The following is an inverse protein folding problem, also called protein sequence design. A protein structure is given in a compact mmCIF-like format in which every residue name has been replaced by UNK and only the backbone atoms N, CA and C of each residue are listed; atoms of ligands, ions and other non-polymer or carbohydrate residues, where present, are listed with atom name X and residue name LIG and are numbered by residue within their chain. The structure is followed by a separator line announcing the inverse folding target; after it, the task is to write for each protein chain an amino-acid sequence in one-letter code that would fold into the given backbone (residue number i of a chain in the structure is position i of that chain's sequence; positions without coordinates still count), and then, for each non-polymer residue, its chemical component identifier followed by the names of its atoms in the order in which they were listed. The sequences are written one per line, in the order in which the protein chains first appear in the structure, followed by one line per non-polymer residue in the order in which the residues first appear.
data_IF_388537056353
#
_entry.id   IF_388537056353
#
_cell.length_a   1.000
_cell.length_b   1.000
_cell.length_c   1.000
_cell.angle_alpha   90.00
_cell.angle_beta   90.00
_cell.angle_gamma   90.00
#
_symmetry.space_group_name_H-M   'P 1'
#
loop_
_entity.id
_entity.type
_entity.pdbx_description
1 polymer ?
#
# COMPACT_ATOMS: atom_id res chain seq x y z
N UNK A 1 14.78 4.55 -44.35
CA UNK A 1 15.01 5.18 -42.97
C UNK A 1 13.75 4.58 -42.21
N UNK A 2 14.01 3.35 -41.33
CA UNK A 2 13.66 2.68 -40.79
C UNK A 2 12.83 3.45 -39.19
N UNK A 3 11.57 3.91 -39.47
CA UNK A 3 10.25 4.14 -38.33
C UNK A 3 10.98 3.28 -37.24
N UNK A 4 11.59 3.30 -36.44
CA UNK A 4 11.95 3.21 -34.86
C UNK A 4 10.80 3.83 -33.68
N UNK A 5 9.27 2.74 -34.05
CA UNK A 5 8.49 3.32 -33.04
C UNK A 5 9.03 2.59 -32.02
N UNK A 6 9.69 3.28 -31.00
CA UNK A 6 9.45 2.68 -29.59
C UNK A 6 8.10 2.38 -29.18
N UNK A 7 7.73 1.13 -28.99
CA UNK A 7 6.86 0.36 -28.71
C UNK A 7 6.96 0.70 -26.88
N UNK A 8 6.36 2.05 -26.30
CA UNK A 8 5.99 2.06 -24.75
C UNK A 8 5.25 1.06 -24.77
N UNK A 9 6.00 0.20 -24.43
CA UNK A 9 4.92 -0.87 -23.48
C UNK A 9 4.34 -0.52 -22.06
N UNK A 10 3.22 -0.09 -22.16
CA UNK A 10 2.14 -0.09 -21.34
C UNK A 10 3.04 -0.88 -19.80
N UNK A 11 3.34 0.03 -18.72
CA UNK A 11 4.11 -0.33 -17.54
C UNK A 11 3.09 -1.18 -16.57
N UNK A 12 2.30 -2.51 -16.63
CA UNK A 12 1.43 -2.88 -16.21
C UNK A 12 1.99 -3.00 -14.49
N UNK A 13 1.54 -2.26 -13.87
CA UNK A 13 1.61 -2.37 -12.60
C UNK A 13 1.26 -3.46 -11.80
N UNK A 14 1.45 -4.12 -10.93
CA UNK A 14 0.95 -4.79 -9.98
C UNK A 14 -0.44 -4.44 -9.92
N UNK A 15 -1.59 -4.35 -9.62
CA UNK A 15 -2.82 -4.50 -9.05
C UNK A 15 -2.35 -4.21 -7.35
N UNK A 16 -2.62 -2.93 -6.72
CA UNK A 16 -2.95 -2.39 -5.63
C UNK A 16 -3.82 -1.24 -5.09
N UNK A 17 -4.13 -1.65 -3.67
CA UNK A 17 -5.01 -1.25 -2.77
C UNK A 17 -4.40 -0.13 -1.74
N UNK A 18 -4.44 1.39 -1.89
CA UNK A 18 -4.03 1.89 -0.33
C UNK A 18 -4.65 2.02 1.11
N UNK A 19 -3.84 1.98 2.34
CA UNK A 19 -4.98 2.37 3.20
C UNK A 19 -3.84 3.52 3.64
N UNK A 20 -4.50 4.51 3.88
CA UNK A 20 -4.36 6.17 4.18
C UNK A 20 -5.32 6.40 5.10
N UNK A 21 -4.59 6.98 6.43
CA UNK A 21 -5.52 7.79 7.31
C UNK A 21 -4.01 8.60 7.88
N UNK A 22 -4.20 9.71 9.28
CA UNK A 22 -3.30 10.44 9.88
C UNK A 22 -2.70 9.28 10.83
N UNK A 23 -1.16 9.29 11.24
CA UNK A 23 -0.88 8.34 12.02
C UNK A 23 -1.24 8.49 13.18
N UNK A 24 -0.84 6.85 13.52
CA UNK A 24 -2.02 6.75 15.17
C UNK A 24 -3.45 5.94 14.72
N UNK A 25 -4.17 6.19 13.83
CA UNK A 25 -5.09 5.32 13.63
C UNK A 25 -5.80 3.73 13.46
N UNK A 26 -4.59 3.51 13.65
CA UNK A 26 -4.41 1.77 13.86
C UNK A 26 -4.37 1.01 12.27
N UNK A 27 -4.00 1.40 10.94
CA UNK A 27 -3.43 1.18 10.06
C UNK A 27 -3.09 -0.30 10.28
N UNK A 28 -1.95 -0.42 10.75
CA UNK A 28 -1.09 -1.07 10.77
C UNK A 28 -1.87 -2.56 11.98
N UNK A 29 -2.71 -1.98 12.55
CA UNK A 29 -3.37 -3.18 13.10
C UNK A 29 -4.30 -4.03 12.59
N UNK A 30 -5.25 -3.18 11.10
CA UNK A 30 -6.27 -3.34 10.45
C UNK A 30 -5.86 -4.22 9.63
N UNK A 31 -4.40 -3.77 8.64
CA UNK A 31 -4.14 -4.79 8.09
C UNK A 31 -3.33 -6.43 8.34
N UNK A 32 -2.57 -5.79 10.06
CA UNK A 32 -2.44 -7.18 10.51
C UNK A 32 -3.51 -8.29 10.82
N UNK A 33 -4.73 -7.87 10.53
CA UNK A 33 -6.11 -8.57 10.67
C UNK A 33 -6.39 -8.93 8.86
N UNK A 34 -6.30 -7.98 8.38
CA UNK A 34 -6.87 -8.42 6.92
C UNK A 34 -5.64 -9.51 6.08
N UNK A 35 -4.16 -8.96 6.14
CA UNK A 35 -3.81 -9.96 5.29
C UNK A 35 -4.11 -11.17 5.33
N UNK A 36 -4.19 -12.00 6.77
CA UNK A 36 -4.67 -13.65 6.73
C UNK A 36 -6.03 -14.04 6.52
N UNK A 37 -6.62 -13.00 6.46
CA UNK A 37 -7.94 -13.18 5.56
C UNK A 37 -8.27 -13.37 3.93
N UNK A 38 -7.68 -12.32 3.55
CA UNK A 38 -7.46 -12.09 2.38
C UNK A 38 -5.97 -13.49 1.55
N UNK A 39 -5.03 -14.05 2.60
CA UNK A 39 -4.59 -15.16 2.02
C UNK A 39 -5.13 -16.33 2.32
N UNK A 40 -6.45 -16.42 3.24
CA UNK A 40 -7.14 -17.56 3.91
C UNK A 40 -7.85 -17.58 2.33
N UNK A 41 -8.42 -16.11 1.38
CA UNK A 41 -9.33 -16.32 0.42
C UNK A 41 -8.54 -16.92 -0.71
N UNK A 42 -7.21 -17.29 -1.07
CA UNK A 42 -6.22 -17.36 -2.03
C UNK A 42 -5.32 -16.63 -2.98
N UNK A 43 -5.65 -15.21 -2.07
CA UNK A 43 -5.16 -14.06 -2.52
C UNK A 43 -3.47 -14.25 -1.91
N UNK A 44 -2.16 -13.99 -2.71
CA UNK A 44 -1.03 -13.67 -2.32
C UNK A 44 -0.84 -12.62 -1.79
N UNK A 45 -0.58 -11.91 -0.86
CA UNK A 45 -0.31 -10.30 -0.89
C UNK A 45 0.91 -9.80 -0.29
N UNK A 46 1.30 -9.07 -1.43
CA UNK A 46 2.24 -8.15 -1.12
C UNK A 46 2.18 -6.88 -0.06
N UNK A 47 3.12 -6.33 0.16
CA UNK A 47 3.02 -5.00 1.37
C UNK A 47 4.21 -4.02 0.95
N UNK A 48 3.96 -3.05 0.84
CA UNK A 48 4.50 -2.01 0.50
C UNK A 48 4.28 -0.70 1.81
N UNK A 49 5.11 -0.27 2.51
CA UNK A 49 5.25 0.78 3.69
C UNK A 49 5.83 2.17 2.85
N UNK A 50 5.15 3.17 2.91
CA UNK A 50 5.58 4.32 3.13
C UNK A 50 6.27 4.95 4.16
N UNK A 51 7.76 4.73 4.81
CA UNK A 51 8.02 5.40 6.09
C UNK A 51 8.12 7.07 6.23
N UNK A 52 7.73 7.55 7.21
CA UNK A 52 7.48 8.79 7.11
C UNK A 52 8.84 9.52 7.77
N UNK A 53 9.94 8.56 8.30
CA UNK A 53 11.18 8.88 8.64
C UNK A 53 12.29 7.91 8.25
N UNK A 54 13.70 8.12 8.24
CA UNK A 54 14.70 7.54 7.65
C UNK A 54 14.48 6.20 9.05
N UNK A 55 15.18 5.14 7.77
CA UNK A 55 14.66 4.08 8.72
C UNK A 55 15.78 2.53 8.10
N UNK A 56 16.57 1.83 9.13
CA UNK A 56 17.21 0.82 8.05
C UNK A 56 16.89 -0.81 9.08
N UNK A 57 16.92 -1.32 8.57
CA UNK A 57 16.87 -2.44 8.63
C UNK A 57 18.11 -3.56 9.07
N UNK A 58 19.23 -2.87 8.93
CA UNK A 58 20.67 -3.67 9.24
C UNK A 58 20.90 -2.85 10.51
N UNK A 59 21.97 -3.81 10.84
CA UNK A 59 22.68 -3.24 11.92
C UNK A 59 23.95 -2.86 11.90
N UNK A 60 24.25 -1.37 12.92
CA UNK A 60 25.43 -0.99 12.81
C UNK A 60 26.68 -1.57 13.33
N UNK A 61 28.00 -1.68 12.57
CA UNK A 61 28.93 -2.65 12.73
C UNK A 61 29.24 -3.86 12.20
N UNK A 62 27.89 -4.45 11.76
CA UNK A 62 27.95 -6.08 10.94
C UNK A 62 28.78 -5.77 9.62
N UNK A 63 29.09 -6.26 8.91
CA UNK A 63 29.32 -6.27 7.25
C UNK A 63 28.77 -5.99 6.58
N UNK A 64 27.33 -6.14 6.19
CA UNK A 64 26.81 -5.65 5.42
C UNK A 64 26.35 -4.40 5.24
N UNK A 65 26.72 -3.76 6.81
CA UNK A 65 26.14 -2.40 7.03
C UNK A 65 27.01 -1.44 6.42
N UNK A 66 28.81 -1.87 7.16
CA UNK A 66 29.77 -1.57 6.55
C UNK A 66 30.26 -1.35 5.69
N UNK A 67 30.12 -2.39 5.02
CA UNK A 67 30.19 -2.30 2.95
C UNK A 67 28.79 -1.39 2.44
N UNK A 68 28.00 -1.33 3.13
CA UNK A 68 26.75 -0.03 2.84
C UNK A 68 27.06 0.90 3.14
N UNK A 69 27.75 1.53 3.69
CA UNK A 69 28.45 2.41 4.13
C UNK A 69 29.25 3.26 3.84
N UNK A 70 30.48 2.54 3.35
CA UNK A 70 31.27 2.24 2.35
C UNK A 70 31.10 2.73 0.89
N UNK A 71 29.36 2.50 0.60
CA UNK A 71 29.26 3.49 -0.33
C UNK A 71 28.90 2.14 -1.72
N UNK A 72 28.24 0.96 -1.19
CA UNK A 72 27.64 0.00 -2.01
C UNK A 72 26.40 0.25 -2.32
N UNK A 73 25.74 0.94 -3.37
CA UNK A 73 24.53 1.34 -3.94
C UNK A 73 23.57 0.57 -3.43
N UNK A 74 23.34 -0.90 -3.73
CA UNK A 74 22.86 -1.73 -3.37
C UNK A 74 23.80 -2.90 -2.82
N UNK A 75 22.84 -3.54 -1.11
CA UNK A 75 23.17 -4.42 -0.75
C UNK A 75 21.99 -5.61 -0.99
N UNK A 76 22.76 -6.97 -1.10
CA UNK A 76 21.80 -8.26 -0.92
C UNK A 76 22.07 -9.21 0.18
N UNK A 77 21.37 -9.57 1.06
CA UNK A 77 21.48 -10.12 2.71
C UNK A 77 20.30 -11.33 1.84
N UNK A 78 21.26 -12.73 1.95
CA UNK A 78 20.28 -13.48 1.93
C UNK A 78 20.83 -14.67 2.96
N UNK A 79 19.62 -15.48 3.24
CA UNK A 79 20.22 -16.48 3.93
C UNK A 79 18.88 -18.03 3.20
N UNK A 80 18.83 -19.19 3.93
CA UNK A 80 18.26 -20.15 3.58
C UNK A 80 17.07 -19.79 3.38
N UNK A 81 16.08 -19.19 4.35
CA UNK A 81 14.74 -18.92 4.76
C UNK A 81 14.04 -17.59 4.02
N UNK A 82 14.61 -16.60 3.69
CA UNK A 82 14.58 -15.47 3.31
C UNK A 82 16.15 -14.60 2.48
N UNK A 83 15.80 -13.52 1.76
CA UNK A 83 16.48 -12.57 1.22
C UNK A 83 16.40 -11.00 1.43
N UNK A 84 17.18 -10.09 1.32
CA UNK A 84 16.23 -8.28 1.55
C UNK A 84 17.48 -8.02 0.72
N UNK A 85 16.78 -6.65 0.17
CA UNK A 85 17.57 -6.24 -0.95
C UNK A 85 17.39 -4.58 -0.19
N UNK A 86 18.95 -4.16 0.06
CA UNK A 86 18.80 -2.87 0.56
C UNK A 86 19.43 -1.31 -0.81
N UNK A 87 19.18 -0.18 -0.69
CA UNK A 87 19.06 0.13 -1.80
C UNK A 87 19.27 1.96 -1.16
N UNK A 88 20.36 2.18 -1.42
CA UNK A 88 20.56 3.68 -1.17
C UNK A 88 20.22 4.68 -2.09
N UNK A 89 19.72 5.38 -1.61
CA UNK A 89 19.33 6.84 -2.29
C UNK A 89 17.99 6.51 -3.40
N UNK A 90 17.62 7.66 -4.64
CA UNK A 90 16.32 7.41 -4.85
C UNK A 90 15.02 8.25 -4.64
N UNK A 91 13.97 8.42 -5.01
CA UNK A 91 13.45 9.17 -4.93
C UNK A 91 12.17 7.89 -4.69
N UNK A 92 11.45 8.43 -3.58
CA UNK A 92 10.70 7.14 -3.11
C UNK A 92 9.51 7.09 -3.97
N UNK A 93 9.25 6.90 -5.53
CA UNK A 93 8.07 7.05 -6.14
C UNK A 93 7.30 5.90 -5.93
N UNK A 94 5.86 5.93 -6.09
CA UNK A 94 5.29 4.92 -6.19
C UNK A 94 5.44 3.49 -7.09
N UNK A 95 5.76 3.95 -8.36
CA UNK A 95 5.69 3.38 -9.51
C UNK A 95 6.74 2.97 -9.76
N UNK A 96 7.73 3.02 -9.43
CA UNK A 96 9.21 2.09 -9.24
C UNK A 96 9.30 1.67 -8.47
N UNK A 97 8.70 1.57 -7.23
CA UNK A 97 8.82 0.95 -6.24
C UNK A 97 7.90 -0.55 -6.32
N UNK A 98 7.33 -0.33 -7.17
CA UNK A 98 5.93 -1.50 -7.62
C UNK A 98 6.63 -2.42 -8.58
N UNK A 99 7.46 -1.04 -9.01
CA UNK A 99 8.09 -2.28 -10.46
C UNK A 99 9.65 -3.21 -9.67
N UNK A 100 9.69 -3.23 -8.19
CA UNK A 100 10.75 -3.86 -7.98
C UNK A 100 9.97 -5.54 -7.46
N UNK A 101 8.38 -5.37 -6.93
CA UNK A 101 7.71 -7.09 -6.59
C UNK A 101 7.96 -7.70 -7.79
N UNK A 102 8.25 -9.21 -7.52
CA UNK A 102 8.09 -10.26 -8.45
C UNK A 102 6.50 -10.65 -8.77
N UNK A 103 6.03 -10.24 -9.23
CA UNK A 103 4.69 -10.08 -10.00
C UNK A 103 3.97 -11.70 -10.23
N UNK A 104 5.08 -12.59 -10.00
CA UNK A 104 4.83 -14.14 -10.20
C UNK A 104 4.54 -14.61 -8.83
N UNK A 105 5.23 -14.09 -7.76
CA UNK A 105 4.60 -14.14 -6.33
C UNK A 105 3.41 -13.57 -5.38
N UNK A 106 3.00 -12.86 -5.96
CA UNK A 106 1.73 -12.08 -5.24
C UNK A 106 0.55 -11.78 -5.68
N UNK A 107 -0.20 -11.29 -6.00
CA UNK A 107 -1.73 -11.11 -6.95
C UNK A 107 -1.58 -9.56 -6.50
N UNK A 108 -1.94 -9.26 -5.04
CA UNK A 108 -2.41 -7.93 -4.26
C UNK A 108 -1.28 -7.02 -3.60
N UNK A 109 -0.74 -6.23 -3.84
CA UNK A 109 -0.31 -5.16 -3.12
C UNK A 109 -1.15 -4.19 -2.00
N UNK A 110 -0.91 -4.51 -1.00
CA UNK A 110 -1.46 -3.49 -0.21
C UNK A 110 -0.30 -2.53 0.29
N UNK A 111 -1.01 -1.26 0.28
CA UNK A 111 0.07 -0.11 0.26
C UNK A 111 0.00 0.75 1.52
N UNK A 112 0.40 0.70 2.23
CA UNK A 112 0.30 1.34 4.30
C UNK A 112 1.21 3.03 3.43
N UNK A 113 0.52 3.73 3.38
CA UNK A 113 1.30 5.38 3.28
C UNK A 113 0.93 5.78 1.69
N UNK A 114 1.97 6.42 0.84
CA UNK A 114 2.00 7.03 -0.48
C UNK A 114 0.36 8.23 -0.88
N UNK A 115 -0.44 8.26 0.21
CA UNK A 115 -1.66 8.88 0.18
C UNK A 115 -1.78 10.75 -0.80
N UNK A 116 -0.49 10.92 -0.95
CA UNK A 116 -0.38 11.86 -2.46
C UNK A 116 -0.49 11.10 -3.83
N UNK A 117 -0.51 9.90 -4.12
CA UNK A 117 0.06 9.32 -5.34
C UNK A 117 -1.59 8.85 -6.14
N UNK A 118 -1.63 9.03 -6.88
CA UNK A 118 -2.89 8.21 -7.85
C UNK A 118 -2.46 6.58 -8.21
N UNK A 119 -3.53 6.32 -7.44
CA UNK A 119 -4.27 4.85 -6.86
C UNK A 119 -4.96 4.39 -5.56
N UNK A 120 -5.83 3.54 -6.11
CA UNK A 120 -7.26 2.85 -5.44
C UNK A 120 -7.26 2.83 -3.89
N UNK A 121 -7.72 3.80 -2.95
CA UNK A 121 -7.92 4.01 -1.43
C UNK A 121 -8.60 3.90 -1.03
N UNK A 122 -8.27 3.04 0.41
CA UNK A 122 -9.39 2.96 1.57
C UNK A 122 -8.83 3.41 2.72
N UNK A 123 -9.54 4.94 2.96
CA UNK A 123 -8.99 5.80 4.10
C UNK A 123 -9.87 4.80 5.25
N UNK A 124 -8.98 4.87 6.48
CA UNK A 124 -9.26 4.48 8.18
C UNK A 124 -9.70 5.83 8.92
N UNK A 125 -10.33 5.74 9.30
CA UNK A 125 -11.07 6.89 10.48
C UNK A 125 -11.54 6.09 11.73
N UNK A 126 -10.75 6.77 12.45
CA UNK A 126 -11.48 6.52 14.19
C UNK A 126 -11.95 8.11 14.99
N UNK A 127 -13.16 8.26 15.26
CA UNK A 127 -13.52 9.17 16.63
C UNK A 127 -12.43 9.77 17.49
N UNK A 128 -12.28 9.12 17.97
CA UNK A 128 -11.22 9.80 18.75
C UNK A 128 -10.12 10.43 17.68
N UNK A 129 -10.05 10.45 17.00
CA UNK A 129 -9.03 11.45 16.13
C UNK A 129 -9.48 12.30 15.54
N UNK A 130 -10.66 12.12 15.05
CA UNK A 130 -11.92 12.96 14.15
C UNK A 130 -12.28 13.76 15.06
N UNK A 131 -12.19 14.19 16.07
CA UNK A 131 -12.43 15.40 17.30
C UNK A 131 -10.71 16.19 16.78
N UNK A 132 -9.94 15.58 16.49
CA UNK A 132 -8.24 16.37 16.81
C UNK A 132 -8.42 16.54 14.76
N UNK A 133 -9.30 16.44 13.72
CA UNK A 133 -9.31 16.69 12.30
C UNK A 133 -9.10 18.13 12.65
N UNK A 134 -7.59 18.73 12.79
CA UNK A 134 -6.96 19.96 12.11
C UNK A 134 -7.00 20.03 10.63
N UNK A 135 -7.51 20.93 10.30
CA UNK A 135 -7.69 21.48 8.56
C UNK A 135 -6.88 20.43 7.81
N UNK A 136 -5.59 20.37 8.36
CA UNK A 136 -4.55 19.90 7.85
C UNK A 136 -4.52 18.04 7.36
N UNK A 137 -6.16 17.28 8.21
CA UNK A 137 -5.88 15.85 8.11
C UNK A 137 -7.40 15.42 7.04
N UNK A 138 -7.60 16.91 6.42
CA UNK A 138 -9.23 16.57 5.76
C UNK A 138 -8.90 15.83 4.39
N UNK A 139 -7.73 16.14 3.84
CA UNK A 139 -6.73 15.70 2.40
C UNK A 139 -7.28 13.54 2.74
N UNK A 140 -6.97 13.02 3.72
CA UNK A 140 -6.92 11.60 3.77
C UNK A 140 -8.54 11.38 3.56
N UNK A 141 -9.70 12.01 3.37
CA UNK A 141 -11.24 11.41 3.45
C UNK A 141 -11.56 11.95 2.04
N UNK A 142 -11.10 13.16 1.37
CA UNK A 142 -11.50 13.81 0.27
C UNK A 142 -10.76 13.25 -0.65
N UNK A 143 -9.76 12.04 -0.93
CA UNK A 143 -9.20 11.58 -2.00
C UNK A 143 -10.05 11.62 -3.11
N UNK A 144 -9.91 11.67 -4.02
CA UNK A 144 -11.05 11.45 -5.08
C UNK A 144 -10.34 10.22 -5.83
N UNK A 145 -9.37 9.04 -5.10
CA UNK A 145 -8.76 8.09 -5.79
C UNK A 145 -9.80 6.93 -4.07
N UNK A 146 -10.35 7.70 -3.54
CA UNK A 146 -10.96 6.65 -2.55
C UNK A 146 -12.26 5.90 -2.81
N UNK A 147 -11.99 4.32 -2.73
CA UNK A 147 -13.40 3.33 -2.93
C UNK A 147 -14.01 2.93 -1.49
N UNK A 148 -13.49 3.35 -0.18
CA UNK A 148 -14.39 2.89 0.53
C UNK A 148 -13.73 3.90 1.87
N UNK A 149 -14.34 4.01 2.97
CA UNK A 149 -14.01 4.51 4.19
C UNK A 149 -13.91 3.33 5.85
N UNK A 150 -13.03 2.93 6.06
CA UNK A 150 -13.38 2.10 7.60
C UNK A 150 -13.21 3.02 8.52
N UNK A 151 -14.48 2.59 9.40
CA UNK A 151 -14.43 3.78 10.63
C UNK A 151 -15.17 2.67 12.32
N UNK A 152 -14.78 3.86 13.03
CA UNK A 152 -14.99 3.35 14.28
C UNK A 152 -16.37 3.96 14.92
N UNK A 153 -17.30 4.33 14.01
CA UNK A 153 -18.47 4.87 14.26
C UNK A 153 -18.95 5.23 12.98
N UNK A 154 -20.39 5.30 12.78
CA UNK A 154 -21.13 5.53 11.71
C UNK A 154 -21.03 6.76 11.23
N UNK A 155 -21.01 7.34 10.13
CA UNK A 155 -21.37 8.81 9.11
C UNK A 155 -22.14 8.17 8.05
N UNK A 156 -22.93 9.42 7.92
CA UNK A 156 -23.88 9.46 7.08
C UNK A 156 -23.74 10.36 6.25
N UNK A 157 -22.38 11.27 5.90
CA UNK A 157 -21.74 11.77 5.14
C UNK A 157 -20.60 11.92 4.26
N UNK A 158 -20.77 10.69 3.92
CA UNK A 158 -19.70 9.82 2.82
C UNK A 158 -20.44 8.92 1.71
N UNK A 159 -20.38 9.07 0.60
CA UNK A 159 -20.89 8.86 -0.15
C UNK A 159 -20.10 7.78 -1.32
N UNK A 160 -18.80 7.16 -0.25
CA UNK A 160 -18.15 5.86 -1.04
C UNK A 160 -18.70 4.93 0.00
N UNK A 161 -19.02 3.77 -0.18
CA UNK A 161 -19.32 2.63 0.63
C UNK A 161 -18.28 3.05 2.21
N UNK A 162 -18.63 2.41 3.47
CA UNK A 162 -18.68 2.67 4.95
C UNK A 162 -18.27 1.55 5.14
N UNK A 163 -17.83 0.76 5.51
CA UNK A 163 -17.05 -0.41 6.31
C UNK A 163 -16.67 -0.18 8.43
N UNK A 164 -17.45 -1.32 8.52
CA UNK A 164 -17.21 -1.17 10.28
C UNK A 164 -15.42 -1.38 10.61
N UNK A 165 -14.57 -0.72 11.02
CA UNK A 165 -13.21 -0.50 11.58
C UNK A 165 -13.34 -1.79 12.54
N UNK A 166 -14.13 -2.50 13.25
CA UNK A 166 -14.08 -4.42 14.25
C UNK A 166 -14.56 -5.42 13.16
N UNK A 167 -14.86 -5.09 11.97
CA UNK A 167 -14.88 -6.10 10.99
C UNK A 167 -14.22 -6.40 9.75
N UNK A 168 -13.01 -6.96 9.97
CA UNK A 168 -11.56 -6.74 8.99
C UNK A 168 -12.20 -7.98 8.09
N UNK A 169 -13.35 -8.84 8.30
CA UNK A 169 -13.82 -10.00 7.53
C UNK A 169 -14.49 -9.08 6.32
N UNK A 170 -15.09 -8.04 6.49
CA UNK A 170 -16.21 -7.63 5.91
C UNK A 170 -15.54 -6.95 4.94
N UNK A 171 -14.14 -6.13 5.26
CA UNK A 171 -13.29 -5.52 4.20
C UNK A 171 -12.67 -6.37 3.54
N UNK A 172 -12.20 -7.71 3.94
CA UNK A 172 -11.87 -8.70 2.99
C UNK A 172 -13.12 -8.84 2.08
N UNK A 173 -14.17 -9.18 2.08
CA UNK A 173 -14.64 -9.53 1.17
C UNK A 173 -14.81 -8.40 0.09
N UNK A 174 -15.49 -7.01 0.73
CA UNK A 174 -15.19 -5.71 -0.10
C UNK A 174 -13.91 -5.95 -1.13
N UNK A 175 -12.87 -6.16 -0.63
CA UNK A 175 -11.84 -6.32 -1.40
C UNK A 175 -11.89 -7.34 -2.50
N UNK A 176 -12.25 -7.99 -2.26
CA UNK A 176 -12.29 -9.47 -2.70
C UNK A 176 -13.53 -9.49 -4.13
N UNK A 177 -14.85 -8.64 -3.57
CA UNK A 177 -15.71 -8.10 -4.92
C UNK A 177 -15.12 -7.25 -5.94
N UNK A 178 -14.22 -6.65 -5.55
CA UNK A 178 -13.80 -5.71 -6.55
C UNK A 178 -12.33 -7.25 -7.09
N UNK A 179 -11.49 -7.95 -6.52
CA UNK A 179 -11.19 -9.44 -7.16
C UNK A 179 -11.92 -9.68 -8.05
N UNK A 180 -11.42 -9.76 -9.48
CA UNK A 180 -12.26 -10.76 -10.71
C UNK A 180 -11.18 -11.14 -11.77
N UNK A 181 -11.20 -12.19 -12.23
CA UNK A 181 -10.79 -13.55 -13.43
C UNK A 181 -8.66 -12.95 -12.75
N UNK A 182 -8.76 -12.59 -11.72
CA UNK A 182 -6.88 -12.20 -11.77
C UNK A 182 -6.95 -10.58 -11.68
N UNK A 183 -7.25 -9.88 -11.36
CA UNK A 183 -7.47 -8.54 -12.10
C UNK A 183 -8.36 -7.40 -10.60
N UNK A 184 -7.53 -6.43 -10.33
CA UNK A 184 -8.41 -5.50 -9.64
C UNK A 184 -9.12 -4.47 -10.55
N UNK A 185 -10.87 -4.61 -10.09
CA UNK A 185 -11.40 -3.83 -11.01
C UNK A 185 -12.09 -2.51 -10.06
N UNK A 186 -12.02 -1.81 -10.32
CA UNK A 186 -12.42 -0.28 -9.47
C UNK A 186 -13.54 0.04 -10.53
N UNK A 187 -15.10 0.08 -10.55
CA UNK A 187 -15.55 0.95 -11.42
C UNK A 187 -15.65 1.91 -10.05
N UNK A 188 -15.33 3.20 -11.37
CA UNK A 188 -15.29 4.61 -11.03
C UNK A 188 -17.03 4.56 -10.60
N UNK A 189 -17.35 4.88 -9.21
CA UNK A 189 -18.29 5.42 -8.13
C UNK A 189 -18.99 6.55 -9.56
N UNK A 190 -19.79 6.48 -10.05
CA UNK A 190 -20.50 7.90 -10.43
C UNK A 190 -20.67 9.02 -9.47
N UNK A 191 -20.15 10.39 -9.44
CA UNK A 191 -20.18 10.99 -8.86
C UNK A 191 -21.85 11.80 -9.18
#
# INVERSE_FOLDING_TARGET
MVNNAVVQSAVYYPPCIGFIAPSGTGKTTLLRQLIPLLNQRGLRIGYLKHAHHVFDIDQPGKDSYVIRAAGAAQVIIASEQRWVLLHEGGEADLLPLLARFDSTEFDLVLIEGFHRAHYPKIAVQRTQHSQSIAADHAHYYTDPDLIALVSDAPTTDYSLPLLALNQPAALAEFILNHWTAGRLVIHATAV
#
